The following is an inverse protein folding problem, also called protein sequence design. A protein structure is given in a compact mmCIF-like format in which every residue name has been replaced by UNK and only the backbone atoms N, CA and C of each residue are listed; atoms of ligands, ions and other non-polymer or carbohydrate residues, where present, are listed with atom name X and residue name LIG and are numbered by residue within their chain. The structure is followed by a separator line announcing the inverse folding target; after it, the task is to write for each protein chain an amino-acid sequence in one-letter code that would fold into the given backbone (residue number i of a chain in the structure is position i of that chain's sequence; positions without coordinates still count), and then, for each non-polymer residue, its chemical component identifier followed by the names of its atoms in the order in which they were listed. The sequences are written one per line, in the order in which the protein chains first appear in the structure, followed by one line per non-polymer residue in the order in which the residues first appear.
data_IF_725909824792
#
_entry.id   IF_725909824792
#
_cell.length_a   1.000
_cell.length_b   1.000
_cell.length_c   1.000
_cell.angle_alpha   90.00
_cell.angle_beta   90.00
_cell.angle_gamma   90.00
#
_symmetry.space_group_name_H-M   'P 1'
#
loop_
_entity.id
_entity.type
_entity.pdbx_description
1 polymer ?
#
# COMPACT_ATOMS: atom_id res chain seq x y z
N UNK A 1 29.72 1.77 -71.44
CA UNK A 1 28.40 2.04 -72.35
C UNK A 1 27.55 2.51 -71.37
N UNK A 2 27.74 3.84 -71.26
CA UNK A 2 26.87 4.82 -70.08
C UNK A 2 25.94 4.79 -70.25
N UNK A 3 25.24 5.40 -69.31
CA UNK A 3 23.66 6.18 -68.89
C UNK A 3 23.29 5.43 -67.25
N UNK A 4 24.04 7.07 -66.09
CA UNK A 4 23.84 8.11 -65.79
C UNK A 4 21.92 7.78 -65.03
N UNK A 5 21.73 8.29 -64.18
CA UNK A 5 20.41 8.97 -63.46
C UNK A 5 21.13 8.95 -61.64
N UNK A 6 21.88 9.85 -61.21
CA UNK A 6 20.96 11.55 -60.55
C UNK A 6 19.84 11.24 -59.80
N UNK A 7 20.07 11.79 -58.35
CA UNK A 7 19.51 11.77 -57.39
C UNK A 7 19.36 11.79 -55.88
N UNK A 8 20.06 13.38 -55.38
CA UNK A 8 19.86 14.20 -54.30
C UNK A 8 20.17 14.14 -53.46
N UNK A 9 20.88 15.08 -52.96
CA UNK A 9 21.63 15.15 -51.50
C UNK A 9 20.75 15.37 -50.68
N UNK A 10 20.88 14.39 -49.22
CA UNK A 10 20.02 14.66 -47.77
C UNK A 10 20.44 15.46 -46.94
N UNK A 11 20.29 16.68 -46.67
CA UNK A 11 20.78 17.53 -45.84
C UNK A 11 20.95 17.09 -44.41
N UNK A 12 21.65 17.48 -43.68
CA UNK A 12 22.09 17.01 -42.29
C UNK A 12 21.33 18.16 -41.74
N UNK A 13 20.48 17.50 -40.80
CA UNK A 13 19.68 18.26 -39.86
C UNK A 13 20.14 17.64 -38.40
N UNK A 14 20.90 18.47 -37.90
CA UNK A 14 21.20 18.36 -36.06
C UNK A 14 20.11 18.77 -35.38
N UNK A 15 18.99 17.90 -34.88
CA UNK A 15 18.04 18.13 -34.12
C UNK A 15 18.27 17.82 -32.66
N UNK A 16 19.34 18.81 -31.79
CA UNK A 16 19.48 18.54 -30.49
C UNK A 16 18.38 18.54 -29.80
N UNK A 17 17.37 18.05 -29.99
CA UNK A 17 15.66 18.41 -28.72
C UNK A 17 16.77 18.07 -26.99
N UNK A 18 16.82 18.93 -26.51
CA UNK A 18 16.93 19.37 -25.68
C UNK A 18 15.44 18.84 -24.67
N UNK A 19 15.63 17.75 -24.08
CA UNK A 19 14.99 16.90 -23.00
C UNK A 19 14.74 17.97 -21.87
N UNK A 20 13.94 18.52 -21.89
CA UNK A 20 13.69 18.73 -20.72
C UNK A 20 12.84 18.61 -19.40
N UNK A 21 13.81 17.65 -18.56
CA UNK A 21 13.14 17.22 -17.58
C UNK A 21 13.21 18.19 -16.81
N UNK A 22 11.73 18.31 -16.53
CA UNK A 22 10.91 18.82 -15.52
C UNK A 22 9.72 18.15 -15.05
N UNK A 23 9.25 18.06 -13.85
CA UNK A 23 10.23 17.79 -12.31
C UNK A 23 10.31 16.52 -11.65
N UNK A 24 11.50 15.95 -11.69
CA UNK A 24 11.22 14.72 -11.18
C UNK A 24 11.30 14.91 -9.88
N UNK A 25 10.49 15.86 -8.66
CA UNK A 25 10.56 16.64 -7.72
C UNK A 25 9.38 15.73 -6.85
N UNK A 26 8.18 15.28 -7.09
CA UNK A 26 7.10 15.29 -7.08
C UNK A 26 7.20 13.57 -6.52
N UNK A 27 8.32 12.60 -7.46
CA UNK A 27 8.21 11.18 -7.31
C UNK A 27 9.62 11.05 -6.35
N UNK A 28 10.33 12.12 -6.10
CA UNK A 28 11.55 11.75 -5.00
C UNK A 28 11.02 12.14 -3.67
N UNK A 29 10.20 13.24 -3.23
CA UNK A 29 9.53 13.73 -2.17
C UNK A 29 8.63 12.39 -1.74
N UNK A 30 8.00 11.62 -2.98
CA UNK A 30 7.34 10.34 -2.06
C UNK A 30 8.17 9.26 -1.57
N UNK A 31 9.30 8.88 -2.41
CA UNK A 31 10.22 8.16 -1.60
C UNK A 31 10.92 8.55 -0.49
N UNK A 32 10.96 9.36 -0.32
CA UNK A 32 11.51 10.45 0.92
C UNK A 32 10.31 10.00 1.94
N UNK A 33 9.20 10.40 2.02
CA UNK A 33 8.46 10.33 3.13
C UNK A 33 8.34 8.86 3.02
N UNK A 34 8.30 7.51 2.45
CA UNK A 34 8.21 6.43 2.35
C UNK A 34 9.58 5.49 3.32
N UNK A 35 11.20 6.38 2.46
CA UNK A 35 12.19 5.96 3.58
C UNK A 35 12.04 6.88 5.08
N UNK A 36 11.14 7.79 5.31
CA UNK A 36 11.06 8.12 6.75
C UNK A 36 10.21 7.72 7.52
N UNK A 37 9.19 6.64 6.96
CA UNK A 37 8.26 6.25 7.21
C UNK A 37 8.84 4.27 7.81
N UNK A 38 9.46 4.01 7.05
CA UNK A 38 10.84 2.68 7.05
C UNK A 38 10.94 2.74 8.44
N UNK A 39 12.07 3.85 8.23
CA UNK A 39 12.61 4.01 9.62
C UNK A 39 12.06 4.16 11.13
N UNK A 40 10.65 4.85 10.86
CA UNK A 40 10.03 5.11 12.20
C UNK A 40 9.13 3.46 12.89
N UNK A 41 9.06 2.57 11.39
CA UNK A 41 8.48 1.50 11.81
C UNK A 41 9.65 0.38 12.29
N UNK A 42 11.01 0.67 12.11
CA UNK A 42 12.07 -0.25 12.36
C UNK A 42 12.00 -0.15 13.76
N UNK A 43 12.01 1.40 14.12
CA UNK A 43 12.33 1.98 15.28
C UNK A 43 11.18 1.40 16.33
N UNK A 44 9.96 1.06 16.06
CA UNK A 44 8.88 1.19 16.11
C UNK A 44 8.49 0.36 17.94
N UNK A 45 9.16 0.45 19.03
CA UNK A 45 9.20 -0.53 20.15
C UNK A 45 7.57 -0.91 20.19
N UNK A 46 7.67 -2.41 20.01
CA UNK A 46 6.22 -3.22 20.71
C UNK A 46 5.77 -3.07 21.77
N UNK A 47 6.53 -3.09 22.78
CA UNK A 47 5.45 -2.58 23.72
C UNK A 47 5.16 -1.26 23.92
N UNK A 48 5.43 -0.17 23.59
CA UNK A 48 5.18 1.43 23.92
C UNK A 48 3.85 1.38 23.48
N UNK A 49 2.97 1.29 22.46
CA UNK A 49 1.76 0.62 21.52
C UNK A 49 1.11 -0.14 22.54
N UNK A 50 1.04 -1.58 22.74
CA UNK A 50 0.53 -2.32 23.09
C UNK A 50 0.05 -1.64 25.04
N UNK A 51 0.88 -0.64 25.75
CA UNK A 51 0.48 -0.03 27.31
C UNK A 51 0.08 0.99 26.43
N UNK A 52 0.13 1.91 25.31
CA UNK A 52 -0.08 3.05 25.58
C UNK A 52 -1.72 3.30 24.94
N UNK A 53 -1.98 2.03 24.07
CA UNK A 53 -3.50 1.49 23.35
C UNK A 53 -4.36 1.85 23.82
N UNK A 54 -5.49 2.60 23.67
CA UNK A 54 -7.03 3.28 24.05
C UNK A 54 -7.70 3.50 23.09
N UNK A 55 -8.88 2.77 23.47
CA UNK A 55 -9.77 2.75 22.19
C UNK A 55 -10.11 4.54 22.20
N UNK A 56 -10.48 5.30 21.33
CA UNK A 56 -10.23 6.59 21.30
C UNK A 56 -12.27 7.05 20.59
N UNK A 57 -13.06 7.65 21.01
CA UNK A 57 -14.15 8.25 20.61
C UNK A 57 -14.35 9.25 19.49
N UNK A 58 -13.12 10.07 19.82
CA UNK A 58 -13.38 11.69 19.47
C UNK A 58 -11.48 12.09 18.94
N UNK A 59 -11.34 12.20 17.59
CA UNK A 59 -10.36 12.30 16.96
C UNK A 59 -10.09 13.84 16.94
N UNK A 60 -8.41 14.25 16.40
CA UNK A 60 -8.18 15.45 16.36
C UNK A 60 -9.12 16.14 14.93
N UNK A 61 -9.91 17.56 14.81
CA UNK A 61 -10.19 17.74 14.19
C UNK A 61 -12.17 17.32 13.75
N UNK A 62 -12.25 16.34 14.57
CA UNK A 62 -13.78 16.39 15.15
C UNK A 62 -14.27 17.27 15.70
N UNK A 63 -15.85 17.66 15.16
CA UNK A 63 -16.93 18.31 15.95
C UNK A 63 -17.86 17.30 16.17
N UNK A 64 -18.23 17.32 18.06
CA UNK A 64 -19.62 16.60 18.34
C UNK A 64 -20.38 17.47 18.51
N UNK A 65 -21.60 17.75 17.73
CA UNK A 65 -22.77 19.04 17.81
C UNK A 65 -23.76 18.31 18.28
N UNK A 66 -24.23 19.57 19.49
CA UNK A 66 -25.46 19.08 20.31
C UNK A 66 -25.10 18.74 21.68
N UNK A 67 -26.28 19.19 22.72
CA UNK A 67 -26.03 18.68 24.17
C UNK A 67 -24.68 19.37 24.79
N UNK A 68 -25.27 19.17 26.31
CA UNK A 68 -24.27 19.71 27.20
C UNK A 68 -22.98 19.27 26.36
N UNK A 69 -22.36 18.39 26.20
CA UNK A 69 -21.12 17.60 25.84
C UNK A 69 -20.69 18.08 24.72
N UNK A 70 -21.32 19.47 23.80
CA UNK A 70 -20.65 19.66 22.30
C UNK A 70 -19.59 20.38 22.70
N UNK A 71 -18.60 19.78 21.41
CA UNK A 71 -17.37 20.21 21.80
C UNK A 71 -16.44 20.67 19.96
N UNK A 72 -15.43 20.83 19.82
CA UNK A 72 -15.05 21.39 18.90
C UNK A 72 -13.67 21.23 19.20
N UNK A 73 -12.50 20.32 18.40
CA UNK A 73 -11.13 19.80 18.69
C UNK A 73 -10.76 20.94 18.10
N UNK A 74 -9.90 21.62 19.22
CA UNK A 74 -8.79 22.74 18.95
C UNK A 74 -7.75 22.11 18.15
N UNK A 75 -7.65 20.94 17.36
CA UNK A 75 -6.47 20.55 16.60
C UNK A 75 -7.27 20.50 15.08
N UNK A 76 -5.91 20.89 14.01
CA UNK A 76 -6.30 20.40 13.13
C UNK A 76 -6.92 18.52 12.61
N UNK A 77 -7.64 18.51 11.71
CA UNK A 77 -7.88 17.36 11.23
C UNK A 77 -6.27 16.83 10.86
N UNK A 78 -6.14 15.58 11.24
CA UNK A 78 -4.61 14.62 10.65
C UNK A 78 -4.82 13.39 9.88
N UNK A 79 -5.28 13.29 8.55
CA UNK A 79 -5.19 12.61 7.77
C UNK A 79 -4.23 11.68 7.52
N UNK A 80 -4.16 10.25 7.62
CA UNK A 80 -3.04 9.30 7.16
C UNK A 80 -2.70 9.51 5.63
N UNK A 81 -1.40 9.40 5.48
CA UNK A 81 -0.95 9.17 4.28
C UNK A 81 -1.38 8.14 3.48
N UNK A 82 -0.97 8.25 2.13
CA UNK A 82 -1.36 6.97 1.35
C UNK A 82 -0.38 5.99 1.92
N UNK A 83 1.11 5.53 2.65
CA UNK A 83 1.88 4.95 2.80
C UNK A 83 1.49 4.66 4.35
N UNK A 84 1.16 5.22 5.33
CA UNK A 84 0.35 4.95 6.52
C UNK A 84 -0.87 4.14 6.20
N UNK A 85 -1.87 4.45 6.00
CA UNK A 85 -3.04 3.58 5.32
C UNK A 85 -2.80 2.26 4.71
N UNK A 86 -1.70 2.16 4.08
CA UNK A 86 -1.09 0.84 3.46
C UNK A 86 -0.63 -0.02 4.42
N UNK A 87 0.49 0.57 5.65
CA UNK A 87 0.60 0.44 6.10
C UNK A 87 -0.11 -0.55 7.50
N UNK A 88 -1.15 0.14 7.87
CA UNK A 88 -2.51 -0.18 8.80
C UNK A 88 -2.92 -1.09 8.34
N UNK A 89 -3.56 -1.13 6.72
CA UNK A 89 -4.09 -2.42 6.03
C UNK A 89 -3.26 -3.61 6.27
N UNK A 90 -2.19 -3.49 5.24
CA UNK A 90 -0.87 -4.56 5.89
C UNK A 90 -0.77 -5.53 7.42
N UNK A 91 -0.58 -4.11 8.03
CA UNK A 91 -0.45 -4.70 9.88
C UNK A 91 -2.37 -5.56 9.97
N UNK A 92 -3.20 -5.38 9.44
CA UNK A 92 -4.60 -5.85 9.34
C UNK A 92 -4.83 -6.82 9.09
N UNK A 93 -4.46 -6.73 7.41
CA UNK A 93 -4.74 -8.16 6.28
C UNK A 93 -3.81 -8.62 5.50
N UNK A 94 -2.74 -8.12 5.61
CA UNK A 94 -1.58 -8.22 5.08
C UNK A 94 -1.01 -9.45 4.79
N UNK A 95 -0.30 -10.00 3.61
CA UNK A 95 0.45 -11.04 3.33
C UNK A 95 1.50 -11.25 3.92
N UNK A 96 1.70 -12.58 4.56
CA UNK A 96 3.29 -12.76 4.70
C UNK A 96 4.16 -13.46 4.21
N UNK A 97 3.51 -14.16 3.57
CA UNK A 97 4.33 -15.16 2.76
C UNK A 97 3.71 -16.63 2.21
N UNK A 98 4.23 -17.68 2.29
CA UNK A 98 3.68 -18.65 1.70
C UNK A 98 3.51 -19.78 2.96
N UNK A 99 2.05 -20.18 3.39
CA UNK A 99 1.91 -21.39 4.55
C UNK A 99 2.46 -22.43 3.85
N UNK A 100 3.42 -23.44 4.58
CA UNK A 100 3.71 -24.79 4.32
C UNK A 100 2.05 -25.45 4.97
N UNK A 101 1.53 -25.82 3.76
CA UNK A 101 0.16 -26.18 4.37
C UNK A 101 0.64 -27.97 4.41
N UNK A 102 0.20 -27.93 5.58
CA UNK A 102 0.49 -29.93 5.46
C UNK A 102 -1.08 -30.77 5.76
N UNK A 103 -1.92 -29.82 5.46
CA UNK A 103 -3.10 -30.06 5.71
C UNK A 103 -3.80 -30.37 3.71
N UNK A 104 -4.61 -31.34 3.64
CA UNK A 104 -4.92 -31.20 1.86
C UNK A 104 -5.68 -30.20 1.88
N UNK A 105 -5.34 -29.24 0.33
CA UNK A 105 -6.01 -28.24 -0.20
C UNK A 105 -6.86 -28.76 -1.31
N UNK A 106 -8.30 -28.83 -1.28
CA UNK A 106 -8.89 -29.18 -2.19
C UNK A 106 -10.34 -28.49 -2.24
N UNK A 107 -11.28 -28.07 -3.59
CA UNK A 107 -12.08 -27.41 -3.58
C UNK A 107 -13.25 -28.41 -3.35
N UNK A 108 -13.82 -29.21 -2.55
CA UNK A 108 -14.70 -30.44 -2.62
C UNK A 108 -15.14 -30.91 -4.32
N UNK A 109 -16.21 -31.36 -4.45
CA UNK A 109 -16.72 -31.75 -5.62
C UNK A 109 -18.01 -30.82 -6.07
N UNK A 110 -18.57 -30.09 -5.11
CA UNK A 110 -19.38 -29.11 -6.63
C UNK A 110 -18.83 -27.32 -5.75
N UNK A 111 -19.06 -26.89 -7.05
CA UNK A 111 -18.80 -25.45 -6.74
C UNK A 111 -19.07 -24.70 -5.52
N UNK A 112 -18.19 -24.43 -5.01
CA UNK A 112 -17.99 -23.17 -3.04
C UNK A 112 -18.02 -24.66 -2.19
N UNK A 113 -17.63 -26.12 -2.73
CA UNK A 113 -17.72 -26.88 -1.48
C UNK A 113 -16.80 -26.69 -0.62
N UNK A 114 -15.81 -26.10 -1.12
CA UNK A 114 -14.44 -26.02 -0.32
C UNK A 114 -14.64 -25.58 1.28
N UNK A 115 -15.37 -25.62 1.83
CA UNK A 115 -16.14 -25.11 3.15
C UNK A 115 -15.85 -26.10 3.89
N UNK A 116 -15.91 -27.29 3.72
CA UNK A 116 -15.46 -29.00 4.50
C UNK A 116 -13.88 -29.34 4.37
N UNK A 117 -13.10 -28.28 3.72
CA UNK A 117 -11.89 -28.91 3.85
C UNK A 117 -11.27 -27.64 4.71
N UNK A 118 -9.97 -28.10 5.66
CA UNK A 118 -9.36 -26.44 6.79
C UNK A 118 -8.81 -26.06 5.55
N UNK A 119 -7.77 -26.12 4.83
CA UNK A 119 -7.15 -25.33 3.82
C UNK A 119 -7.96 -24.70 2.90
N UNK A 120 -8.00 -23.03 2.78
CA UNK A 120 -8.53 -22.46 1.84
C UNK A 120 -7.93 -21.75 0.87
N UNK A 121 -6.51 -21.39 1.18
CA UNK A 121 -5.56 -20.69 0.43
C UNK A 121 -4.06 -21.13 0.73
N UNK A 122 -3.18 -20.75 0.39
CA UNK A 122 -1.28 -20.83 0.25
C UNK A 122 -1.03 -19.60 1.33
N UNK A 123 -1.45 -18.40 1.26
CA UNK A 123 -1.06 -16.82 1.64
C UNK A 123 -1.08 -17.26 3.00
N UNK A 124 -0.11 -16.60 3.73
CA UNK A 124 -0.42 -16.70 5.45
C UNK A 124 -0.67 -14.92 5.26
N UNK A 125 -1.66 -14.60 6.77
CA UNK A 125 -1.86 -13.54 6.74
C UNK A 125 -1.23 -12.64 8.04
N UNK A 126 -1.13 -11.45 8.09
CA UNK A 126 -0.93 -10.71 9.10
C UNK A 126 -1.38 -10.42 10.62
N UNK A 127 -2.47 -11.55 10.69
CA UNK A 127 -3.55 -11.78 11.75
C UNK A 127 -3.84 -13.13 11.76
N UNK A 128 -4.18 -13.79 13.04
CA UNK A 128 -4.75 -15.02 13.14
C UNK A 128 -5.88 -15.63 12.16
N UNK A 129 -5.37 -16.18 11.49
CA UNK A 129 -6.19 -16.75 10.09
C UNK A 129 -5.94 -18.04 9.92
N UNK A 130 -6.71 -18.90 10.75
CA UNK A 130 -7.02 -20.78 10.22
C UNK A 130 -7.36 -20.59 8.88
N UNK A 131 -5.94 -21.52 8.28
CA UNK A 131 -7.00 -21.81 6.99
C UNK A 131 -6.61 -20.52 5.76
N UNK A 132 -5.77 -19.45 6.53
CA UNK A 132 -5.07 -18.15 5.40
C UNK A 132 -6.89 -17.09 4.69
N UNK A 133 -7.97 -18.62 5.26
CA UNK A 133 -9.17 -16.77 5.70
C UNK A 133 -9.06 -16.32 6.89
N UNK A 134 -9.30 -14.98 6.45
CA UNK A 134 -9.85 -13.63 7.46
C UNK A 134 -11.37 -13.80 7.64
N UNK A 135 -12.02 -14.05 8.45
CA UNK A 135 -13.44 -13.74 8.07
C UNK A 135 -13.40 -12.82 9.60
N UNK A 136 -14.18 -11.34 9.37
CA UNK A 136 -14.10 -10.55 10.32
C UNK A 136 -15.79 -11.21 10.78
#
# INVERSE_FOLDING_TARGET
MTMEASGAARADGNDSGGASRGPSSASGRSTELRNSLIRRVEQFQLLDPLLGRRSRRFAKGMRLNGGALAYTSAHAAQPLTLEEEALMVFAGVGITGFLMGDLPYHTGESYEAGSGNIMAQFFGRTIASADGIQTV
#
